data_IF_816893273582
#
_entry.id   IF_816893273582
#
_cell.length_a   1.000
_cell.length_b   1.000
_cell.length_c   1.000
_cell.angle_alpha   90.00
_cell.angle_beta   90.00
_cell.angle_gamma   90.00
#
_symmetry.space_group_name_H-M   'P 1'
#
loop_
_entity.id
_entity.type
_entity.pdbx_description
1 polymer ?
#
# COMPACT_ATOMS: atom_id res chain seq x y z
N UNK A 1 -23.98 4.47 -21.31
CA UNK A 1 -22.63 4.57 -21.49
C UNK A 1 -21.78 4.72 -19.78
N UNK A 2 -20.94 3.33 -20.20
CA UNK A 2 -20.60 2.58 -18.95
C UNK A 2 -19.02 2.48 -19.09
N UNK A 3 -18.78 2.37 -20.43
CA UNK A 3 -17.18 2.71 -21.41
C UNK A 3 -16.32 3.57 -20.49
N UNK A 4 -16.72 5.31 -19.88
CA UNK A 4 -15.83 5.90 -19.61
C UNK A 4 -15.44 5.52 -17.90
N UNK A 5 -16.02 4.07 -17.41
CA UNK A 5 -14.90 4.02 -15.84
C UNK A 5 -14.26 3.72 -15.89
N UNK A 6 -13.92 2.62 -16.87
CA UNK A 6 -12.71 1.41 -16.87
C UNK A 6 -11.26 1.94 -16.97
N UNK A 7 -10.98 3.39 -17.80
CA UNK A 7 -10.01 4.08 -17.27
C UNK A 7 -9.73 4.42 -16.12
N UNK A 8 -10.43 4.60 -15.44
CA UNK A 8 -10.58 5.13 -14.31
C UNK A 8 -10.24 4.43 -13.11
N UNK A 9 -10.86 3.13 -13.12
CA UNK A 9 -10.87 1.86 -12.67
C UNK A 9 -9.07 1.55 -12.67
N UNK A 10 -8.63 1.57 -13.77
CA UNK A 10 -7.12 1.22 -14.18
C UNK A 10 -6.46 1.86 -13.45
N UNK A 11 -6.54 3.17 -13.61
CA UNK A 11 -5.64 4.53 -12.73
C UNK A 11 -5.70 4.38 -11.12
N UNK A 12 -6.97 3.89 -10.83
CA UNK A 12 -7.06 3.79 -9.49
C UNK A 12 -6.34 2.75 -8.83
N UNK A 13 -6.19 1.30 -9.50
CA UNK A 13 -5.56 0.58 -9.12
C UNK A 13 -3.86 0.54 -9.33
N UNK A 14 -3.41 0.97 -10.45
CA UNK A 14 -2.37 1.63 -10.45
C UNK A 14 -1.87 2.51 -9.35
N UNK A 15 -2.78 3.88 -8.82
CA UNK A 15 -2.32 4.61 -7.92
C UNK A 15 -2.46 3.99 -6.71
N UNK A 16 -3.28 2.38 -6.09
CA UNK A 16 -2.97 2.09 -4.80
C UNK A 16 -1.70 1.11 -4.87
N UNK A 17 -1.16 0.52 -6.19
CA UNK A 17 -0.20 -0.33 -6.02
C UNK A 17 0.87 0.71 -5.75
N UNK A 18 1.47 1.53 -6.71
CA UNK A 18 2.30 2.61 -6.09
C UNK A 18 1.97 3.23 -4.91
N UNK A 19 1.05 3.56 -4.28
CA UNK A 19 1.21 3.80 -2.95
C UNK A 19 2.09 2.76 -1.72
N UNK A 20 1.15 1.65 -2.18
CA UNK A 20 2.13 0.21 -1.76
C UNK A 20 3.54 0.04 -1.45
N UNK A 21 4.34 0.35 -2.61
CA UNK A 21 5.45 0.48 -3.04
C UNK A 21 6.26 1.51 -2.42
N UNK A 22 5.37 2.39 -2.33
CA UNK A 22 6.13 3.65 -1.54
C UNK A 22 6.00 3.55 -0.11
N UNK A 23 5.00 3.42 0.29
CA UNK A 23 5.43 2.46 1.72
C UNK A 23 6.26 0.89 2.02
N UNK A 24 6.44 0.31 1.60
CA UNK A 24 7.56 -0.71 1.72
C UNK A 24 8.93 0.19 1.24
N UNK A 25 8.99 1.26 0.68
CA UNK A 25 10.28 1.80 0.61
C UNK A 25 10.51 2.78 1.97
N UNK A 26 9.50 3.18 2.22
CA UNK A 26 9.74 3.87 3.52
C UNK A 26 10.27 2.93 4.54
N UNK A 27 9.09 1.85 4.68
CA UNK A 27 9.51 1.04 5.75
C UNK A 27 11.49 0.61 5.92
N UNK A 28 11.39 0.41 4.63
CA UNK A 28 12.51 -0.41 4.48
C UNK A 28 13.97 1.14 4.61
N UNK A 29 13.44 1.85 4.23
CA UNK A 29 14.70 3.16 4.22
C UNK A 29 14.76 3.44 6.06
N UNK A 30 13.96 3.50 6.60
CA UNK A 30 13.81 3.78 8.07
C UNK A 30 14.19 2.99 8.71
N UNK A 31 13.97 1.46 8.56
CA UNK A 31 14.32 0.37 8.78
C UNK A 31 15.41 0.36 9.16
N UNK A 32 16.66 0.37 8.06
CA UNK A 32 17.57 0.88 8.24
C UNK A 32 18.39 1.45 9.04
N UNK A 33 17.56 2.78 9.14
CA UNK A 33 18.17 4.02 10.00
C UNK A 33 17.95 3.62 11.30
N UNK A 34 17.00 2.82 11.92
CA UNK A 34 16.65 2.23 13.12
C UNK A 34 17.86 1.66 13.40
N UNK A 35 17.97 0.34 12.62
CA UNK A 35 19.08 -0.98 13.00
C UNK A 35 20.33 -0.44 12.97
N UNK A 36 20.66 0.85 11.75
CA UNK A 36 22.31 1.13 11.73
C UNK A 36 22.50 1.93 12.73
N UNK A 37 21.78 2.38 13.42
CA UNK A 37 22.46 3.60 14.56
C UNK A 37 22.66 2.88 16.01
N UNK A 38 24.26 3.63 16.43
CA UNK A 38 24.45 2.98 17.73
C UNK A 38 23.74 4.00 18.47
N UNK A 39 21.99 4.07 18.63
CA UNK A 39 21.90 5.44 19.69
C UNK A 39 21.17 4.26 20.83
N UNK A 40 21.84 4.88 21.98
CA UNK A 40 21.52 4.13 23.28
C UNK A 40 20.81 4.39 23.59
N UNK A 41 20.41 4.23 25.44
CA UNK A 41 19.42 4.88 26.13
C UNK A 41 18.04 4.72 26.09
N UNK A 42 17.10 5.24 27.13
CA UNK A 42 15.76 5.51 27.02
C UNK A 42 15.07 5.80 25.70
N UNK A 43 14.91 7.36 24.98
CA UNK A 43 14.57 7.71 24.31
C UNK A 43 14.79 6.67 22.90
N UNK A 44 16.28 6.28 22.84
CA UNK A 44 16.32 5.32 21.95
C UNK A 44 15.62 4.24 21.69
N UNK A 45 15.44 3.91 22.96
CA UNK A 45 15.03 2.36 22.99
C UNK A 45 13.20 2.74 22.72
N UNK A 46 12.89 3.55 23.65
CA UNK A 46 10.97 4.19 22.41
C UNK A 46 11.12 4.33 21.47
N UNK A 47 11.92 4.61 20.53
CA UNK A 47 11.66 5.36 19.40
C UNK A 47 11.58 3.99 18.54
N UNK A 48 12.88 3.30 19.24
CA UNK A 48 12.57 1.60 18.53
C UNK A 48 11.14 0.67 18.85
N UNK A 49 10.99 0.84 20.21
CA UNK A 49 9.38 0.44 20.21
C UNK A 49 8.57 1.18 19.10
N UNK A 50 8.44 2.54 18.96
CA UNK A 50 7.02 3.17 18.55
C UNK A 50 7.44 3.00 16.66
N UNK A 51 8.68 2.76 16.78
CA UNK A 51 9.19 2.58 14.96
C UNK A 51 8.58 0.83 14.90
N UNK A 52 8.70 -0.12 15.52
CA UNK A 52 8.26 -1.40 15.52
C UNK A 52 6.32 -1.31 15.66
N UNK A 53 5.93 -0.47 15.65
CA UNK A 53 4.74 -0.23 15.96
C UNK A 53 4.29 0.27 14.78
N UNK A 54 4.81 1.20 14.44
CA UNK A 54 4.75 1.89 13.08
C UNK A 54 5.03 0.74 12.12
N UNK A 55 5.99 0.35 11.25
CA UNK A 55 6.35 -0.64 10.81
C UNK A 55 5.33 -2.05 10.55
N UNK A 56 4.16 -2.68 12.06
CA UNK A 56 3.21 -2.97 11.77
C UNK A 56 1.97 -2.34 10.72
N UNK A 57 1.52 -1.14 11.60
CA UNK A 57 0.54 -0.08 10.97
C UNK A 57 1.09 0.01 9.18
N UNK A 58 2.02 0.25 9.05
CA UNK A 58 2.21 0.38 7.52
C UNK A 58 2.06 -1.26 6.64
N UNK A 59 2.58 -2.35 7.17
CA UNK A 59 2.31 -3.70 6.93
C UNK A 59 0.59 -4.09 6.96
N UNK A 60 -0.20 -3.40 7.74
CA UNK A 60 -2.10 -3.69 7.57
C UNK A 60 -2.21 -2.60 6.51
N UNK A 61 -1.73 -1.16 6.23
CA UNK A 61 -1.95 -0.70 4.66
C UNK A 61 -1.46 -1.29 3.92
N UNK A 62 -0.01 -1.78 3.74
CA UNK A 62 0.24 -2.41 2.43
C UNK A 62 -0.83 -3.44 2.03
N UNK A 63 -1.40 -4.52 3.09
CA UNK A 63 -2.16 -5.31 2.47
C UNK A 63 -3.62 -4.93 2.27
N UNK A 64 -4.13 -3.56 2.78
CA UNK A 64 -5.91 -3.16 2.55
C UNK A 64 -5.17 -2.66 1.53
N UNK A 65 -4.16 -1.87 1.05
CA UNK A 65 -4.25 -1.37 -0.47
C UNK A 65 -4.11 -2.48 -1.37
N UNK A 66 -3.66 -3.56 -1.20
CA UNK A 66 -3.42 -4.65 -2.39
C UNK A 66 -5.07 -5.52 -2.12
N UNK A 67 -5.47 -5.35 -1.23
CA UNK A 67 -7.05 -6.11 -1.37
C UNK A 67 -8.06 -4.80 -1.78
N UNK A 68 -7.77 -3.35 -1.80
CA UNK A 68 -8.50 -2.18 -2.48
C UNK A 68 -8.07 -2.40 -4.57
N UNK A 69 -6.90 -2.79 -4.18
CA UNK A 69 -6.37 -2.54 -5.91
C UNK A 69 -7.16 -3.98 -6.27
N UNK A 70 -7.20 -5.43 -5.96
CA UNK A 70 -7.94 -6.43 -6.13
C UNK A 70 -8.69 -6.26 -6.60
N UNK A 71 -9.84 -5.89 -5.35
CA UNK A 71 -11.49 -5.88 -5.94
C UNK A 71 -11.28 -4.54 -6.88
N UNK A 72 -11.28 -3.30 -7.38
CA UNK A 72 -10.66 -2.67 -8.28
C UNK A 72 -11.24 -3.56 -9.54
N UNK A 73 -10.41 -4.08 -9.90
CA UNK A 73 -9.72 -5.08 -10.71
C UNK A 73 -11.11 -6.20 -10.72
N UNK A 74 -11.49 -7.07 -9.95
CA UNK A 74 -12.64 -7.30 -9.91
C UNK A 74 -13.68 -6.80 -10.57
N UNK A 75 -13.84 -5.38 -9.93
CA UNK A 75 -15.32 -5.00 -10.38
C UNK A 75 -14.96 -4.15 -11.66
N UNK A 76 -14.30 -4.00 -12.66
CA UNK A 76 -13.39 -3.54 -13.60
C UNK A 76 -14.03 -5.06 -14.67
N UNK A 77 -13.32 -6.04 -14.26
CA UNK A 77 -13.57 -7.35 -15.18
C UNK A 77 -15.63 -7.74 -15.27
N UNK A 78 -15.90 -7.48 -13.60
CA UNK A 78 -17.74 -7.72 -13.93
C UNK A 78 -18.30 -6.66 -14.61
N UNK A 79 -17.74 -5.32 -14.89
CA UNK A 79 -18.20 -4.28 -15.29
C UNK A 79 -18.21 -4.55 -17.01
N UNK A 80 -17.00 -4.88 -17.35
CA UNK A 80 -16.34 -5.06 -18.78
C UNK A 80 -17.23 -6.41 -19.26
N UNK A 81 -17.72 -7.40 -18.56
CA UNK A 81 -18.32 -9.17 -19.02
C UNK A 81 -20.36 -7.44 -19.13
N UNK A 82 -20.50 -7.47 -18.16
CA UNK A 82 -21.59 -7.13 -17.63
C UNK A 82 -22.07 -5.75 -19.12
N UNK A 83 -21.38 -5.04 -19.61
CA UNK A 83 -21.37 -4.40 -20.71
C UNK A 83 -21.05 -4.94 -21.57
N UNK A 84 -20.80 -6.03 -22.05
CA UNK A 84 -20.96 -6.94 -23.57
C UNK A 84 -19.69 -6.68 -24.33
N UNK A 85 -18.43 -6.25 -23.58
CA UNK A 85 -16.92 -6.25 -24.11
C UNK A 85 -16.39 -7.87 -24.64
N UNK A 86 -16.64 -8.11 -25.78
CA UNK A 86 -15.83 -9.18 -26.71
C UNK A 86 -15.21 -7.98 -27.49
#
# INVERSE_FOLDING_TARGET
MTGGDLPGLDALSAKLKSFAEELAQLKAAAGKVVVGTAWTGKHANEFRVAWTQCQKNIGLIETDLANAASAVQKNRQAITIATGGQ
#
